data_IF_014463420153
#
_entry.id   IF_014463420153
#
_cell.length_a   1.000
_cell.length_b   1.000
_cell.length_c   1.000
_cell.angle_alpha   90.00
_cell.angle_beta   90.00
_cell.angle_gamma   90.00
#
_symmetry.space_group_name_H-M   'P 1'
#
loop_
_entity.id
_entity.type
_entity.pdbx_description
1 polymer ?
#
# COMPACT_ATOMS: atom_id res chain seq x y z
N UNK A 1 10.60 -9.07 -18.83
CA UNK A 1 9.78 -9.17 -17.74
C UNK A 1 8.45 -8.09 -17.34
N UNK A 2 7.33 -8.21 -17.32
CA UNK A 2 6.66 -7.36 -17.05
C UNK A 2 6.73 -6.69 -15.95
N UNK A 3 6.49 -5.56 -16.29
CA UNK A 3 6.56 -4.43 -14.63
C UNK A 3 4.90 -4.23 -14.61
N UNK A 4 4.75 -5.06 -13.98
CA UNK A 4 2.89 -4.69 -13.23
C UNK A 4 3.33 -3.67 -12.04
N UNK A 5 1.90 -2.75 -11.94
CA UNK A 5 1.80 -2.11 -10.70
C UNK A 5 0.98 -2.83 -10.02
N UNK A 6 1.61 -1.88 -8.63
CA UNK A 6 1.10 -2.66 -7.61
C UNK A 6 -0.49 -2.98 -7.73
N UNK A 7 -1.64 -2.52 -8.09
CA UNK A 7 -2.87 -2.77 -8.32
C UNK A 7 -3.01 -3.78 -9.57
N UNK A 8 -1.58 -4.51 -10.48
CA UNK A 8 -2.26 -5.26 -11.34
C UNK A 8 -1.22 -6.91 -10.53
N UNK A 9 -1.02 -6.87 -8.84
CA UNK A 9 -0.33 -7.90 -8.54
C UNK A 9 -2.15 -8.56 -8.10
N UNK A 10 -2.16 -9.82 -7.93
CA UNK A 10 -2.61 -11.15 -7.54
C UNK A 10 -3.27 -10.14 -6.18
N UNK A 11 -4.45 -10.25 -6.21
CA UNK A 11 -5.32 -9.59 -5.15
C UNK A 11 -5.18 -10.82 -4.11
N UNK A 12 -4.31 -10.46 -3.02
CA UNK A 12 -4.64 -11.43 -0.97
C UNK A 12 -6.42 -11.56 -0.92
N UNK A 13 -6.91 -13.05 -1.10
CA UNK A 13 -8.18 -13.43 -0.66
C UNK A 13 -8.55 -12.78 0.58
N UNK A 14 -10.09 -12.45 0.14
CA UNK A 14 -10.96 -11.67 1.66
C UNK A 14 -10.13 -12.03 2.84
N UNK A 15 -9.52 -11.28 3.36
CA UNK A 15 -9.35 -11.92 4.92
C UNK A 15 -8.44 -11.70 5.37
N UNK A 16 -6.89 -11.63 4.50
CA UNK A 16 -5.78 -11.03 4.62
C UNK A 16 -5.59 -9.82 4.65
N UNK A 17 -5.91 -8.88 5.93
CA UNK A 17 -5.85 -7.09 5.91
C UNK A 17 -4.52 -6.78 6.41
N UNK A 18 -4.01 -6.75 5.21
CA UNK A 18 -2.28 -5.89 5.48
C UNK A 18 -2.21 -4.47 6.04
N UNK A 19 -3.76 -3.84 6.76
CA UNK A 19 -3.61 -2.92 7.68
C UNK A 19 -3.37 -2.94 8.95
N UNK A 20 -2.41 -2.18 9.40
CA UNK A 20 -2.19 -2.59 10.97
C UNK A 20 -3.71 -2.93 12.02
N UNK A 21 -3.03 -3.73 12.13
CA UNK A 21 -4.08 -4.69 13.47
C UNK A 21 -4.80 -3.38 14.17
N UNK A 22 -5.85 -2.32 14.01
CA UNK A 22 -5.87 -1.72 15.03
C UNK A 22 -5.70 -2.19 16.29
N UNK A 23 -5.40 -1.68 17.60
CA UNK A 23 -5.64 -1.72 19.01
C UNK A 23 -7.41 -2.09 19.34
N UNK A 24 -7.89 -2.95 19.67
CA UNK A 24 -9.21 -3.32 20.36
C UNK A 24 -9.96 -2.14 20.92
N UNK A 25 -8.83 -1.23 21.76
CA UNK A 25 -9.78 -0.27 22.24
C UNK A 25 -10.27 0.69 21.31
N UNK A 26 -9.16 1.07 19.92
CA UNK A 26 -9.23 1.90 19.38
C UNK A 26 -10.47 1.72 18.57
N UNK A 27 -10.80 0.25 18.15
CA UNK A 27 -11.79 -0.13 17.30
C UNK A 27 -13.28 -0.14 18.03
N UNK A 28 -13.16 0.00 19.02
CA UNK A 28 -14.47 0.26 20.21
C UNK A 28 -14.98 1.55 20.14
N UNK A 29 -14.22 2.71 19.32
CA UNK A 29 -14.54 4.10 19.42
C UNK A 29 -15.35 4.47 18.27
N UNK A 30 -17.43 4.27 18.76
CA UNK A 30 -18.14 5.09 18.43
C UNK A 30 -17.68 6.28 17.43
N UNK A 31 -17.46 6.60 16.06
CA UNK A 31 -17.15 7.51 15.58
C UNK A 31 -18.39 8.33 15.03
N UNK A 32 -19.32 9.35 14.97
CA UNK A 32 -20.18 9.64 14.20
C UNK A 32 -20.27 10.66 13.10
N UNK A 33 -20.14 10.11 12.02
CA UNK A 33 -20.07 11.23 11.05
C UNK A 33 -21.43 11.22 10.34
N UNK A 34 -22.03 12.22 10.03
CA UNK A 34 -22.75 12.97 9.53
C UNK A 34 -22.88 12.08 7.74
N UNK A 35 -24.01 11.68 8.02
CA UNK A 35 -24.20 10.89 6.54
C UNK A 35 -23.90 11.12 4.95
N UNK A 36 -24.12 12.68 5.09
CA UNK A 36 -23.79 13.38 3.95
C UNK A 36 -21.64 13.44 3.36
N UNK A 37 -21.29 12.85 5.00
CA UNK A 37 -19.69 13.48 4.83
C UNK A 37 -19.18 11.86 4.71
N UNK A 38 -20.23 10.70 4.91
CA UNK A 38 -19.82 9.20 4.68
C UNK A 38 -19.00 9.18 3.36
N UNK A 39 -18.03 8.24 3.03
CA UNK A 39 -17.81 7.72 1.93
C UNK A 39 -18.60 6.40 1.57
N UNK A 40 -19.19 7.11 0.08
CA UNK A 40 -19.94 6.06 -0.33
C UNK A 40 -19.63 4.67 -0.80
N UNK A 41 -18.18 4.58 -1.18
CA UNK A 41 -17.89 3.54 -1.86
C UNK A 41 -16.30 2.66 -0.99
N UNK A 42 -16.25 2.05 -0.96
CA UNK A 42 -14.39 1.46 -0.59
C UNK A 42 -13.07 2.15 -1.17
N UNK A 43 -12.50 2.21 -0.92
CA UNK A 43 -11.01 2.55 -1.24
C UNK A 43 -10.60 1.54 -2.30
N UNK A 44 -10.11 1.87 -3.53
CA UNK A 44 -9.24 1.11 -4.46
C UNK A 44 -8.11 0.81 -4.00
N UNK A 45 -7.51 0.75 -2.84
CA UNK A 45 -6.40 0.14 -2.22
C UNK A 45 -5.81 -1.04 -2.45
N UNK A 46 -4.60 -1.39 -2.99
CA UNK A 46 -4.41 -2.84 -3.47
C UNK A 46 -4.04 -3.29 -2.19
N UNK A 47 -4.95 -4.58 -2.58
CA UNK A 47 -4.60 -5.81 -0.94
C UNK A 47 -3.80 -6.59 -1.80
N UNK A 48 -2.37 -6.61 -1.16
CA UNK A 48 -1.33 -7.68 -1.43
C UNK A 48 -0.96 -7.76 0.00
N UNK A 49 -0.29 -8.95 0.13
CA UNK A 49 0.56 -9.64 1.08
C UNK A 49 1.50 -8.65 1.16
N UNK A 50 1.95 -8.80 2.03
CA UNK A 50 3.47 -7.70 2.65
C UNK A 50 4.41 -8.42 2.26
N UNK A 51 5.04 -9.83 1.96
CA UNK A 51 6.28 -10.22 1.13
C UNK A 51 5.88 -9.76 -0.27
N UNK A 52 4.62 -9.47 -0.72
CA UNK A 52 4.28 -8.81 -2.19
C UNK A 52 4.52 -7.66 -2.24
N UNK A 53 4.34 -6.71 -1.40
CA UNK A 53 4.65 -4.99 -1.27
C UNK A 53 6.35 -5.10 -1.10
N UNK A 54 6.32 -5.91 0.09
CA UNK A 54 8.27 -5.57 0.04
C UNK A 54 8.63 -5.91 -1.32
N UNK A 55 8.33 -7.29 -2.18
CA UNK A 55 9.09 -7.51 -3.27
C UNK A 55 8.65 -6.66 -4.58
N UNK A 56 7.43 -5.94 -4.68
CA UNK A 56 7.27 -4.63 -5.66
C UNK A 56 8.23 -3.64 -5.50
N UNK A 57 8.23 -2.94 -4.29
CA UNK A 57 9.28 -1.52 -3.90
C UNK A 57 10.80 -2.13 -3.78
N UNK A 58 11.17 -3.31 -3.88
CA UNK A 58 12.61 -3.40 -4.05
C UNK A 58 12.78 -3.99 -5.46
N UNK A 59 12.18 -4.09 -6.13
CA UNK A 59 11.80 -4.03 -7.75
C UNK A 59 11.97 -2.76 -8.43
N UNK A 60 11.20 -2.10 -7.66
CA UNK A 60 10.84 -0.46 -8.33
C UNK A 60 12.37 0.40 -7.40
N UNK A 61 12.74 0.32 -6.54
CA UNK A 61 14.14 0.86 -5.95
C UNK A 61 15.31 0.61 -7.07
N UNK A 62 15.89 -0.65 -7.82
CA UNK A 62 16.57 -1.11 -8.62
C UNK A 62 16.32 -0.60 -9.64
N UNK A 63 15.15 0.01 -10.27
CA UNK A 63 14.94 0.93 -11.04
C UNK A 63 15.26 2.17 -11.13
N UNK A 64 15.39 3.10 -10.07
CA UNK A 64 16.33 4.15 -9.76
C UNK A 64 17.10 4.72 -9.64
N UNK A 65 17.82 5.32 -10.19
CA UNK A 65 19.52 5.79 -9.91
C UNK A 65 19.39 7.48 -8.65
N UNK A 66 20.02 6.95 -7.72
CA UNK A 66 20.01 7.81 -6.79
C UNK A 66 21.71 8.16 -6.52
N UNK A 67 22.21 8.93 -5.41
CA UNK A 67 23.72 8.81 -4.95
C UNK A 67 24.24 8.14 -4.47
N UNK A 68 23.43 6.68 -3.95
CA UNK A 68 24.00 5.82 -3.26
C UNK A 68 24.34 4.60 -4.24
N UNK A 69 23.33 4.86 -5.73
CA UNK A 69 24.05 3.77 -6.29
C UNK A 69 25.10 4.62 -7.53
N UNK A 70 25.71 5.63 -7.70
CA UNK A 70 26.75 6.31 -7.90
C UNK A 70 26.79 7.63 -7.90
N UNK A 71 27.91 8.04 -9.01
CA UNK A 71 28.07 9.63 -8.96
C UNK A 71 26.95 10.29 -9.59
N UNK A 72 26.14 10.96 -8.89
CA UNK A 72 24.80 12.03 -9.19
C UNK A 72 25.49 13.72 -9.02
N UNK A 73 26.29 14.34 -10.55
CA UNK A 73 26.80 15.13 -10.70
C UNK A 73 25.56 16.62 -11.25
N UNK A 74 24.74 16.44 -10.97
CA UNK A 74 23.98 17.63 -10.63
C UNK A 74 23.87 19.27 -9.70
N UNK A 75 24.49 19.89 -11.14
CA UNK A 75 25.24 21.48 -10.55
C UNK A 75 23.85 22.19 -9.76
#
# INVERSE_FOLDING_TARGET
>A
MKNRLIFQLPYLESGKKILPTVPNEISSIKIDIPENLKRKKASELPQISEPQLIRHYDKLSKKNFGVDTGFYPLG
#
